data_IF_976668581010
#
_entry.id   IF_976668581010
#
_cell.length_a   1.000
_cell.length_b   1.000
_cell.length_c   1.000
_cell.angle_alpha   90.00
_cell.angle_beta   90.00
_cell.angle_gamma   90.00
#
_symmetry.space_group_name_H-M   'P 1'
#
loop_
_entity.id
_entity.type
_entity.pdbx_description
1 polymer ?
#
# COMPACT_ATOMS: atom_id res chain seq x y z
N UNK A 1 25.00 0.22 -11.81
CA UNK A 1 25.72 -0.57 -10.44
C UNK A 1 26.05 0.72 -9.92
N UNK A 2 25.10 0.93 -8.56
CA UNK A 2 25.04 2.06 -7.50
C UNK A 2 26.44 1.70 -6.53
N UNK A 3 27.37 2.19 -6.18
CA UNK A 3 28.60 1.45 -5.06
C UNK A 3 27.89 1.51 -3.45
N UNK A 4 28.30 0.72 -3.21
CA UNK A 4 27.96 0.05 -1.78
C UNK A 4 28.47 1.23 -0.95
N UNK A 5 26.94 1.90 -0.32
CA UNK A 5 27.07 3.17 0.12
C UNK A 5 26.13 4.68 -0.43
N UNK A 6 26.16 4.53 -1.76
CA UNK A 6 25.43 5.27 -2.05
C UNK A 6 23.78 5.55 -1.79
N UNK A 7 22.93 6.14 -0.98
CA UNK A 7 22.12 7.09 -0.13
C UNK A 7 20.75 6.98 -1.90
N UNK A 8 19.68 5.89 -2.18
CA UNK A 8 19.19 6.22 -3.52
C UNK A 8 18.20 7.11 -3.67
N UNK A 9 18.23 8.32 -4.67
CA UNK A 9 17.42 9.26 -5.16
C UNK A 9 16.39 9.21 -5.47
N UNK A 10 15.48 8.64 -4.76
CA UNK A 10 13.99 8.38 -5.74
C UNK A 10 12.97 9.46 -6.51
N UNK A 11 13.71 10.88 -6.43
CA UNK A 11 13.85 11.94 -7.83
C UNK A 11 12.30 12.51 -7.28
N UNK A 12 12.45 12.56 -6.32
CA UNK A 12 10.91 13.58 -5.73
C UNK A 12 10.17 14.74 -6.70
N UNK A 13 9.03 15.28 -6.65
CA UNK A 13 8.90 16.50 -7.03
C UNK A 13 9.25 17.55 -6.07
N UNK A 14 10.14 18.80 -6.81
CA UNK A 14 10.36 19.95 -6.39
C UNK A 14 9.57 19.94 -4.24
N UNK A 15 8.09 19.86 -4.66
CA UNK A 15 7.47 20.65 -3.74
C UNK A 15 7.59 19.68 -2.01
N UNK A 16 7.98 18.33 -2.72
CA UNK A 16 8.44 17.36 -1.41
C UNK A 16 9.49 17.66 -1.13
N UNK A 17 10.46 17.74 -2.03
CA UNK A 17 11.97 18.96 -1.12
C UNK A 17 11.57 20.11 0.12
N UNK A 18 10.63 20.69 -0.91
CA UNK A 18 10.11 22.31 -0.46
C UNK A 18 9.72 21.86 1.03
N UNK A 19 8.87 21.29 1.17
CA UNK A 19 7.52 20.82 2.27
C UNK A 19 8.21 20.29 3.29
N UNK A 20 9.42 19.24 3.06
CA UNK A 20 10.22 18.45 4.18
C UNK A 20 11.38 19.76 4.70
N UNK A 21 11.89 20.06 4.35
CA UNK A 21 12.49 21.79 4.65
C UNK A 21 12.25 22.67 5.14
N UNK A 22 11.04 22.64 4.73
CA UNK A 22 10.33 23.60 5.59
C UNK A 22 9.98 23.37 7.18
N UNK A 23 9.53 21.93 7.05
CA UNK A 23 9.14 20.82 8.38
C UNK A 23 10.38 20.85 9.26
N UNK A 24 11.62 20.50 8.84
CA UNK A 24 13.16 20.01 9.38
C UNK A 24 13.32 21.46 9.82
N UNK A 25 13.44 22.25 9.13
CA UNK A 25 14.02 23.60 9.93
C UNK A 25 13.01 24.31 10.67
N UNK A 26 11.65 24.06 10.79
CA UNK A 26 11.36 24.15 11.94
C UNK A 26 11.46 23.17 13.13
N UNK A 27 11.89 22.07 13.51
CA UNK A 27 12.78 21.12 14.03
C UNK A 27 11.71 19.62 13.88
N UNK A 28 10.98 19.78 13.11
CA UNK A 28 10.03 18.65 13.13
C UNK A 28 10.17 17.34 12.04
N UNK A 29 11.02 16.15 12.15
CA UNK A 29 11.63 15.26 11.47
C UNK A 29 10.54 14.69 10.58
N UNK A 30 10.70 14.62 9.50
CA UNK A 30 9.97 14.19 8.19
C UNK A 30 10.64 13.40 7.06
N UNK A 31 9.83 12.14 6.62
CA UNK A 31 9.85 11.47 5.86
C UNK A 31 8.93 11.56 4.77
N UNK A 32 9.50 11.07 3.34
CA UNK A 32 8.41 10.31 2.65
C UNK A 32 8.33 8.93 2.60
N UNK A 33 6.89 8.48 2.96
CA UNK A 33 6.56 7.04 2.66
C UNK A 33 5.52 6.23 2.19
N UNK A 34 5.37 5.21 2.61
CA UNK A 34 4.16 4.75 1.86
C UNK A 34 4.37 4.51 0.69
N UNK A 35 3.17 4.27 -0.66
CA UNK A 35 2.94 4.14 -1.66
C UNK A 35 4.09 4.63 -2.69
N UNK A 36 4.25 5.80 -2.69
CA UNK A 36 5.47 6.81 -3.57
C UNK A 36 7.08 6.29 -3.33
N UNK A 37 7.16 5.43 -1.85
CA UNK A 37 8.71 5.44 -2.01
C UNK A 37 8.85 3.49 -2.02
N UNK A 38 7.38 2.94 -1.84
CA UNK A 38 7.54 1.44 -2.52
C UNK A 38 7.41 1.58 -4.27
N UNK A 39 6.96 2.25 -4.73
CA UNK A 39 6.97 2.84 -5.98
C UNK A 39 8.31 3.05 -7.15
N UNK A 40 8.92 3.99 -6.08
CA UNK A 40 9.84 4.61 -6.67
C UNK A 40 11.20 3.20 -6.46
N UNK A 41 10.69 3.24 -5.42
CA UNK A 41 12.13 1.44 -5.08
C UNK A 41 12.18 0.15 -6.30
N UNK A 42 10.02 0.06 -6.52
CA UNK A 42 10.50 -0.56 -7.70
C UNK A 42 11.05 -0.32 -9.36
N UNK A 43 11.31 1.12 -9.18
CA UNK A 43 12.00 1.69 -10.57
C UNK A 43 10.53 1.66 -10.90
N UNK A 44 9.53 2.24 -10.53
CA UNK A 44 8.30 2.99 -11.12
C UNK A 44 8.10 4.36 -10.79
N UNK A 45 7.49 5.01 -11.24
CA UNK A 45 7.32 6.63 -11.32
C UNK A 45 5.75 6.50 -10.50
N UNK A 46 6.20 7.44 -8.69
CA UNK A 46 5.34 7.46 -8.29
C UNK A 46 3.88 8.81 -8.79
N UNK A 47 2.91 8.33 -8.36
CA UNK A 47 1.70 9.25 -8.43
C UNK A 47 1.46 10.33 -7.88
N UNK A 48 1.50 9.75 -6.59
CA UNK A 48 1.60 10.41 -5.58
C UNK A 48 2.77 10.63 -4.36
N UNK A 49 2.83 11.53 -3.45
CA UNK A 49 3.82 11.54 -2.46
C UNK A 49 3.61 11.96 -1.38
N UNK A 50 3.58 10.82 -0.32
CA UNK A 50 2.61 11.08 0.97
C UNK A 50 3.84 11.30 1.74
N UNK A 51 4.25 12.46 2.86
CA UNK A 51 4.99 12.72 3.58
C UNK A 51 4.36 12.55 5.47
N UNK A 52 5.28 11.34 6.18
CA UNK A 52 5.15 11.69 7.51
C UNK A 52 5.99 12.33 8.31
N UNK A 53 5.59 13.08 9.14
CA UNK A 53 6.02 14.03 9.67
C UNK A 53 5.90 13.96 11.68
N UNK A 54 6.77 14.67 12.93
CA UNK A 54 6.72 14.63 13.67
C UNK A 54 5.76 15.86 14.25
N UNK A 55 5.85 16.83 12.76
CA UNK A 55 4.58 18.03 13.33
C UNK A 55 3.19 17.74 13.18
N UNK A 56 2.16 17.83 14.48
CA UNK A 56 1.33 17.91 14.84
C UNK A 56 0.34 18.72 13.34
N UNK A 57 -0.70 18.17 13.37
CA UNK A 57 -1.39 19.23 12.16
C UNK A 57 -2.09 20.72 12.45
N UNK A 58 -2.03 21.72 13.63
CA UNK A 58 -1.70 22.67 13.54
C UNK A 58 -0.63 23.64 13.48
N UNK A 59 0.45 22.90 13.74
CA UNK A 59 2.19 22.87 13.42
C UNK A 59 2.01 23.11 11.42
N UNK A 60 1.42 22.23 11.06
CA UNK A 60 1.58 22.25 9.82
C UNK A 60 0.70 23.49 9.03
N UNK A 61 -0.25 23.58 9.44
CA UNK A 61 -1.13 24.70 9.26
C UNK A 61 -0.62 26.00 9.06
N UNK A 62 0.24 26.18 10.29
CA UNK A 62 1.33 27.59 10.63
C UNK A 62 2.28 27.85 9.42
N UNK A 63 2.79 26.62 9.48
CA UNK A 63 4.35 26.55 8.09
C UNK A 63 3.55 26.50 7.31
N UNK A 64 2.72 26.41 6.79
CA UNK A 64 1.92 26.56 5.37
C UNK A 64 0.82 27.01 4.94
N UNK A 65 0.70 28.02 4.01
CA UNK A 65 -0.02 29.12 4.15
C UNK A 65 -1.71 28.53 3.14
N UNK A 66 -1.58 27.69 2.30
CA UNK A 66 -1.92 27.13 1.43
C UNK A 66 -2.20 25.03 1.84
N UNK A 67 -3.57 25.14 3.00
CA UNK A 67 -3.54 24.20 3.40
C UNK A 67 -5.29 23.73 3.11
N UNK A 68 -5.26 21.91 3.10
CA UNK A 68 -6.74 21.44 3.06
C UNK A 68 -7.11 20.57 3.83
N UNK A 69 -8.02 20.95 4.45
CA UNK A 69 -7.90 19.43 5.85
C UNK A 69 -8.69 18.13 4.85
N UNK A 70 -7.77 16.92 5.17
CA UNK A 70 -8.17 16.19 4.55
C UNK A 70 -8.59 14.58 5.28
N UNK A 71 -8.35 14.90 6.42
CA UNK A 71 -7.96 14.12 7.64
C UNK A 71 -7.40 14.63 9.05
N UNK A 72 -8.02 15.97 9.63
CA UNK A 72 -7.18 16.57 10.76
C UNK A 72 -7.41 15.53 12.01
N UNK A 73 -8.32 14.92 12.13
CA UNK A 73 -9.36 14.33 13.01
C UNK A 73 -8.27 12.87 13.30
N UNK A 74 -7.59 12.70 12.12
CA UNK A 74 -6.75 11.71 11.98
C UNK A 74 -5.10 12.25 11.71
N UNK A 75 -4.58 12.85 11.64
CA UNK A 75 -3.79 13.62 11.62
C UNK A 75 -3.02 14.15 10.51
N UNK A 76 -3.40 14.92 9.25
CA UNK A 76 -3.47 14.47 8.07
C UNK A 76 -3.84 15.81 7.48
N UNK A 77 -2.90 16.64 7.05
CA UNK A 77 -3.31 18.01 6.24
C UNK A 77 -3.19 17.66 5.17
N UNK A 78 -3.93 18.70 3.73
CA UNK A 78 -3.20 18.65 2.53
C UNK A 78 -2.24 19.87 2.35
N UNK A 79 -1.45 19.79 1.82
CA UNK A 79 -0.39 21.26 1.64
C UNK A 79 -0.59 21.17 0.19
N UNK A 80 -0.80 22.50 -0.08
CA UNK A 80 -0.99 22.68 -1.78
C UNK A 80 0.53 22.92 -2.04
N UNK A 81 1.03 22.04 -2.83
CA UNK A 81 2.44 22.74 -3.83
C UNK A 81 2.18 23.96 -4.47
N UNK A 82 3.62 24.53 -5.09
CA UNK A 82 3.70 25.63 -5.98
C UNK A 82 3.03 25.37 -7.66
N UNK A 83 3.23 23.26 -7.94
CA UNK A 83 2.70 22.98 -9.05
C UNK A 83 1.30 22.78 -9.02
N UNK A 84 0.56 22.87 -7.67
CA UNK A 84 -1.00 23.26 -8.08
C UNK A 84 -1.67 21.71 -7.00
N UNK A 85 -0.32 20.89 -7.03
CA UNK A 85 -0.60 19.47 -6.76
C UNK A 85 -0.78 19.66 -5.00
N UNK A 86 -1.85 18.99 -4.79
CA UNK A 86 -1.63 18.60 -3.26
C UNK A 86 -0.78 17.80 -2.28
N UNK A 87 -0.37 17.56 -1.56
CA UNK A 87 0.54 16.72 -0.49
C UNK A 87 0.35 16.15 0.52
N UNK A 88 -0.03 15.54 1.03
CA UNK A 88 -0.75 14.50 1.47
C UNK A 88 0.32 14.70 2.98
N UNK A 89 0.39 15.23 4.23
CA UNK A 89 1.32 15.64 5.15
C UNK A 89 0.90 15.08 6.69
N UNK A 90 1.36 13.89 6.87
CA UNK A 90 0.30 13.47 8.00
C UNK A 90 1.48 12.89 9.09
N UNK A 91 0.97 13.42 10.07
CA UNK A 91 1.67 13.14 11.69
C UNK A 91 1.75 11.85 11.84
N UNK A 92 3.15 11.35 12.38
CA UNK A 92 3.20 10.56 13.28
C UNK A 92 2.68 9.42 13.64
N UNK A 93 2.40 8.16 14.00
CA UNK A 93 1.05 7.89 14.55
C UNK A 93 1.60 6.37 15.47
N UNK A 94 1.09 5.94 16.32
CA UNK A 94 1.28 4.67 16.95
C UNK A 94 -0.49 4.27 17.07
N UNK A 95 -0.54 2.69 16.95
CA UNK A 95 -1.74 2.58 17.64
C UNK A 95 -2.02 1.84 18.74
N UNK A 96 -2.96 2.41 19.68
CA UNK A 96 -2.86 2.24 20.80
C UNK A 96 -4.07 1.16 21.27
N UNK A 97 -5.06 1.33 20.67
CA UNK A 97 -5.92 0.10 20.56
C UNK A 97 -6.61 0.04 19.02
N UNK A 98 -6.77 -0.89 18.71
CA UNK A 98 -7.29 -1.47 17.41
C UNK A 98 -8.68 -2.64 17.71
N UNK A 99 -9.64 -2.45 18.03
CA UNK A 99 -10.58 -2.80 17.63
C UNK A 99 -11.81 -2.34 16.17
N UNK A 100 -11.37 -2.82 15.17
CA UNK A 100 -11.58 -2.88 13.96
C UNK A 100 -11.41 -1.18 13.19
N UNK A 101 -12.77 -0.48 12.65
CA UNK A 101 -12.83 0.52 12.30
C UNK A 101 -11.81 1.81 12.96
N UNK A 102 -12.36 1.88 14.53
CA UNK A 102 -11.90 2.78 15.48
C UNK A 102 -10.47 2.63 15.99
N UNK A 103 -9.31 2.70 15.48
CA UNK A 103 -8.04 2.63 15.92
C UNK A 103 -8.04 4.24 16.37
N UNK A 104 -7.65 3.75 17.95
CA UNK A 104 -7.69 4.97 18.86
C UNK A 104 -6.11 5.19 18.37
N UNK A 105 -6.30 5.99 17.67
CA UNK A 105 -4.72 6.25 17.65
C UNK A 105 -4.02 7.59 17.82
N UNK A 106 -2.72 7.47 18.52
CA UNK A 106 -1.90 8.33 19.53
C UNK A 106 -1.23 8.64 18.11
N UNK A 107 -0.69 10.00 18.67
CA UNK A 107 0.48 10.57 17.56
C UNK A 107 1.87 10.11 18.36
N UNK A 108 2.38 9.84 17.65
CA UNK A 108 4.28 9.87 18.05
C UNK A 108 4.92 10.45 17.25
N UNK A 109 5.92 10.34 17.56
CA UNK A 109 7.32 11.47 17.30
C UNK A 109 8.48 10.86 16.62
N UNK A 110 7.99 9.43 16.10
CA UNK A 110 9.06 8.39 15.38
C UNK A 110 8.79 8.03 14.35
N UNK A 111 9.23 8.10 13.31
CA UNK A 111 8.85 7.30 12.04
C UNK A 111 8.51 5.92 12.26
N UNK A 112 9.92 5.12 12.65
CA UNK A 112 9.65 3.65 13.35
C UNK A 112 8.17 3.68 14.07
N UNK A 113 7.72 3.85 14.90
CA UNK A 113 6.71 3.73 15.63
C UNK A 113 5.64 4.43 14.12
N UNK A 114 5.25 4.57 13.08
CA UNK A 114 4.40 5.27 11.88
C UNK A 114 4.60 4.01 11.40
N UNK A 115 6.19 3.18 11.19
CA UNK A 115 6.13 1.93 9.96
C UNK A 115 6.26 0.76 10.73
N UNK A 116 5.72 0.36 12.05
CA UNK A 116 5.65 -0.52 12.57
C UNK A 116 3.70 -0.67 12.39
N UNK A 117 3.19 -0.12 12.89
CA UNK A 117 1.45 0.17 12.58
C UNK A 117 0.88 0.18 10.90
N UNK A 118 2.05 -0.07 10.07
CA UNK A 118 1.72 -0.22 8.73
C UNK A 118 0.98 -1.61 8.13
N UNK A 119 0.30 -2.32 6.97
CA UNK A 119 0.28 -3.52 6.66
C UNK A 119 0.56 -4.41 5.80
N UNK A 120 1.99 -3.65 5.11
CA UNK A 120 2.99 -4.91 4.76
C UNK A 120 4.42 -3.78 5.04
N UNK A 121 5.25 -4.86 4.72
CA UNK A 121 6.67 -4.42 5.05
C UNK A 121 7.07 -3.94 3.50
N UNK A 122 6.55 -4.15 2.43
CA UNK A 122 6.95 -3.29 1.27
C UNK A 122 6.42 -1.77 1.25
N UNK A 123 5.08 -1.37 2.11
CA UNK A 123 4.80 -0.17 2.44
C UNK A 123 5.23 0.81 3.76
N UNK A 124 5.69 -0.27 4.36
CA UNK A 124 6.80 -0.02 5.94
C UNK A 124 8.02 0.93 5.34
N UNK A 125 8.67 1.25 4.64
CA UNK A 125 9.37 1.81 4.23
C UNK A 125 9.69 3.17 4.00
N UNK A 126 10.62 4.10 4.72
CA UNK A 126 10.56 5.54 5.14
C UNK A 126 11.58 6.31 3.86
N UNK A 127 11.90 6.83 3.45
CA UNK A 127 13.01 7.57 3.04
C UNK A 127 12.85 9.46 2.88
N UNK A 128 14.15 9.83 3.69
CA UNK A 128 14.57 11.36 3.51
C UNK A 128 14.70 12.23 2.65
N UNK A 129 13.90 12.98 2.08
CA UNK A 129 13.98 13.75 0.69
C UNK A 129 15.31 14.73 0.84
N UNK A 130 16.00 14.90 1.98
CA UNK A 130 16.78 15.67 1.70
C UNK A 130 18.40 14.97 2.12
N UNK A 131 18.34 14.24 3.59
CA UNK A 131 19.82 13.33 3.16
C UNK A 131 19.46 12.35 2.85
N UNK A 132 18.48 11.90 1.90
CA UNK A 132 18.20 10.10 1.12
C UNK A 132 18.33 8.81 2.07
N UNK A 133 18.51 9.40 3.26
CA UNK A 133 18.78 8.26 4.28
C UNK A 133 16.92 7.27 4.13
N UNK A 134 17.48 5.77 4.34
CA UNK A 134 16.11 5.08 4.13
C UNK A 134 15.88 4.25 5.63
N UNK A 135 15.24 4.65 5.42
CA UNK A 135 14.57 3.65 7.22
C UNK A 135 14.39 2.20 7.00
N UNK A 136 13.96 0.97 6.82
CA UNK A 136 13.54 0.00 6.63
C UNK A 136 13.42 -1.26 7.65
N UNK A 137 13.27 -0.89 8.89
CA UNK A 137 13.22 -1.83 10.10
C UNK A 137 12.66 -2.99 9.76
N UNK A 138 11.65 -2.87 8.68
CA UNK A 138 10.90 -4.62 8.38
C UNK A 138 11.54 -5.65 7.11
N UNK A 139 12.37 -4.90 6.41
CA UNK A 139 13.17 -5.89 5.36
C UNK A 139 12.17 -5.54 3.93
N UNK A 140 11.38 -4.13 3.95
CA UNK A 140 10.41 -3.74 3.07
C UNK A 140 11.07 -3.76 1.30
N UNK A 141 12.32 -3.31 1.50
CA UNK A 141 12.81 -2.77 0.25
C UNK A 141 13.44 -4.24 -0.11
N UNK A 142 13.89 -5.43 0.88
CA UNK A 142 14.10 -6.89 0.36
C UNK A 142 12.95 -7.53 -0.07
N UNK A 143 12.02 -7.40 0.74
CA UNK A 143 11.04 -7.95 0.76
C UNK A 143 10.39 -7.95 -1.32
N UNK A 144 10.65 -6.56 -1.39
CA UNK A 144 9.69 -5.88 -2.79
C UNK A 144 11.03 -6.55 -3.69
N UNK A 145 12.38 -6.74 -3.42
CA UNK A 145 13.11 -7.32 -4.35
C UNK A 145 13.28 -8.37 -4.53
N UNK A 146 12.65 -9.17 -3.53
CA UNK A 146 12.84 -10.71 -3.67
C UNK A 146 11.05 -11.09 -4.16
N UNK A 147 10.24 -10.10 -4.59
CA UNK A 147 8.97 -10.38 -4.96
C UNK A 147 7.80 -11.29 -3.45
N UNK A 148 8.14 -10.45 -2.96
CA UNK A 148 7.64 -11.04 -1.60
C UNK A 148 6.77 -10.24 -1.13
N UNK A 149 5.30 -10.24 -0.87
CA UNK A 149 4.02 -9.90 0.22
C UNK A 149 4.29 -10.46 1.76
N UNK A 150 4.58 -9.67 2.78
CA UNK A 150 4.56 -10.03 4.29
C UNK A 150 4.16 -8.72 4.80
N UNK A 151 3.16 -9.35 5.90
CA UNK A 151 2.79 -8.48 6.67
C UNK A 151 3.97 -7.64 7.53
N UNK A 152 3.59 -6.41 8.26
CA UNK A 152 4.63 -6.05 9.18
C UNK A 152 4.43 -6.74 10.46
N UNK A 153 4.66 -7.18 11.19
CA UNK A 153 4.94 -8.37 12.32
C UNK A 153 3.97 -9.04 12.21
N UNK A 154 3.27 -9.80 13.16
CA UNK A 154 2.55 -11.06 13.77
C UNK A 154 1.50 -11.14 12.62
N UNK A 155 1.15 -11.44 11.51
CA UNK A 155 0.43 -11.84 10.19
C UNK A 155 -0.94 -11.72 10.59
N UNK A 156 -1.29 -12.67 12.16
CA UNK A 156 -2.90 -13.15 12.61
C UNK A 156 -3.05 -11.59 13.36
N UNK A 157 -1.98 -11.27 13.93
CA UNK A 157 -2.64 -10.31 14.86
C UNK A 157 -2.83 -8.93 13.60
N UNK A 158 -2.23 -8.44 12.59
CA UNK A 158 -2.47 -7.19 11.41
C UNK A 158 -4.27 -7.96 10.96
N UNK A 159 -4.06 -8.82 10.79
CA UNK A 159 -5.58 -9.19 10.23
C UNK A 159 -6.51 -9.04 11.18
N UNK A 160 -6.33 -9.62 12.25
CA UNK A 160 -7.34 -9.34 13.78
C UNK A 160 -7.73 -7.41 13.49
N UNK A 161 -6.36 -7.24 13.84
CA UNK A 161 -6.57 -5.09 13.90
C UNK A 161 -8.03 -4.70 12.87
N UNK A 162 -7.40 -5.08 11.36
CA UNK A 162 -8.18 -5.09 10.88
C UNK A 162 -8.53 -6.23 9.30
N UNK A 163 -9.65 -6.62 9.22
CA UNK A 163 -9.79 -7.71 8.23
C UNK A 163 -9.51 -6.93 7.16
N UNK A 164 -9.53 -5.99 6.35
CA UNK A 164 -9.18 -5.51 5.25
C UNK A 164 -7.88 -5.21 4.25
N UNK A 165 -7.09 -5.78 5.62
CA UNK A 165 -6.06 -5.80 5.22
C UNK A 165 -5.48 -7.46 4.34
N UNK A 166 -6.67 -8.39 4.65
CA UNK A 166 -6.41 -9.53 3.62
C UNK A 166 -6.96 -9.42 2.48
N UNK A 167 -7.92 -8.50 2.18
CA UNK A 167 -8.34 -7.99 0.71
C UNK A 167 -7.33 -6.94 -0.09
N UNK A 168 -6.45 -6.19 0.84
CA UNK A 168 -5.31 -5.19 0.49
C UNK A 168 -4.09 -6.12 0.37
N UNK A 169 -3.80 -7.60 0.99
CA UNK A 169 -3.10 -8.25 0.31
C UNK A 169 -2.75 -8.67 -0.86
N UNK A 170 -4.29 -9.42 -1.72
CA UNK A 170 -4.80 -10.07 -2.57
C UNK A 170 -4.38 -8.91 -3.68
N UNK A 171 -4.68 -8.14 -3.50
CA UNK A 171 -4.97 -6.72 -4.60
C UNK A 171 -3.46 -6.28 -4.55
N UNK A 172 -2.46 -6.69 -4.00
CA UNK A 172 -1.26 -5.75 -4.05
C UNK A 172 -0.39 -6.84 -4.30
N UNK A 173 -0.57 -8.49 -4.42
CA UNK A 173 0.07 -9.27 -4.42
C UNK A 173 0.00 -9.60 -6.65
N UNK A 174 -1.32 -9.47 -6.89
CA UNK A 174 -1.78 -9.17 -8.07
C UNK A 174 -1.30 -8.11 -8.74
N UNK A 175 -1.39 -7.01 -7.80
CA UNK A 175 -0.66 -6.02 -8.54
C UNK A 175 0.43 -5.65 -8.90
N UNK A 176 1.32 -5.95 -8.33
CA UNK A 176 2.71 -5.95 -8.17
C UNK A 176 3.16 -7.81 -8.52
N UNK A 177 2.55 -8.70 -9.24
CA UNK A 177 3.41 -9.45 -9.18
C UNK A 177 3.91 -10.40 -7.79
N UNK A 178 3.81 -10.05 -6.94
CA UNK A 178 4.35 -10.48 -5.43
C UNK A 178 3.77 -12.19 -4.95
N UNK A 179 4.48 -13.25 -4.80
CA UNK A 179 4.54 -13.97 -3.90
C UNK A 179 4.02 -13.64 -2.37
N UNK A 180 2.40 -14.37 -2.18
CA UNK A 180 2.32 -13.71 -0.38
C UNK A 180 3.34 -14.81 -0.08
N UNK A 181 4.05 -14.13 1.57
CA UNK A 181 4.43 -14.86 2.33
C UNK A 181 3.95 -16.04 3.09
N UNK A 182 4.44 -17.08 3.09
CA UNK A 182 3.64 -18.36 3.75
C UNK A 182 2.97 -18.24 5.37
N UNK A 183 3.48 -17.71 6.09
CA UNK A 183 2.22 -17.20 7.20
C UNK A 183 1.47 -16.09 7.02
N UNK A 184 2.05 -15.04 6.07
CA UNK A 184 0.83 -13.90 5.95
C UNK A 184 -0.51 -14.75 4.89
N UNK A 185 -0.23 -15.92 4.23
CA UNK A 185 -0.98 -16.64 3.36
C UNK A 185 -2.34 -17.41 4.70
N UNK A 186 -1.06 -18.24 5.19
CA UNK A 186 -2.20 -18.95 6.51
C UNK A 186 -2.89 -18.27 7.34
N UNK A 187 -2.22 -17.03 7.57
CA UNK A 187 -3.68 -15.96 8.51
C UNK A 187 -4.25 -15.36 7.51
N UNK A 188 -4.18 -15.19 6.33
CA UNK A 188 -5.25 -14.95 5.10
C UNK A 188 -6.44 -15.45 5.37
N UNK A 189 -5.95 -17.35 4.90
CA UNK A 189 -6.93 -17.69 4.69
C UNK A 189 -7.99 -18.35 6.26
N UNK A 190 -7.22 -18.16 7.52
CA UNK A 190 -7.81 -18.68 8.53
C UNK A 190 -8.45 -17.03 8.92
N UNK A 191 -8.57 -16.16 8.16
CA UNK A 191 -9.20 -14.40 8.42
C UNK A 191 -10.37 -14.94 7.48
N UNK A 192 -10.63 -15.27 6.45
CA UNK A 192 -11.08 -15.21 5.38
C UNK A 192 -12.64 -15.67 5.60
N UNK A 193 -12.70 -16.63 6.60
CA UNK A 193 -14.72 -16.96 7.13
C UNK A 193 -15.35 -15.52 7.41
N UNK A 194 -14.29 -14.88 8.36
CA UNK A 194 -14.54 -13.69 9.08
C UNK A 194 -14.86 -12.34 8.18
N UNK A 195 -14.40 -12.28 6.60
CA UNK A 195 -14.27 -11.04 6.22
C UNK A 195 -15.85 -10.66 5.88
N UNK A 196 -17.26 -11.27 6.25
CA UNK A 196 -18.73 -10.75 6.25
C UNK A 196 -18.80 -9.62 6.79
N UNK A 197 -18.10 -9.66 7.96
CA UNK A 197 -17.71 -8.67 9.05
C UNK A 197 -17.54 -7.60 8.68
N UNK A 198 -17.00 -7.17 7.76
CA UNK A 198 -16.64 -6.09 7.08
C UNK A 198 -17.50 -5.22 6.75
N UNK A 199 -18.06 -3.74 6.30
CA UNK A 199 -18.72 -2.82 6.00
C UNK A 199 -18.76 -3.40 4.20
N UNK A 200 -19.92 -3.50 3.77
CA UNK A 200 -19.97 -3.67 2.21
C UNK A 200 -19.18 -2.35 1.41
N UNK A 201 -19.22 -1.58 1.77
CA UNK A 201 -18.68 -0.40 1.42
C UNK A 201 -17.44 -0.74 1.25
N UNK A 202 -16.36 -0.75 2.43
CA UNK A 202 -15.28 -1.23 2.31
C UNK A 202 -14.59 -2.17 1.24
N UNK A 203 -15.38 -3.48 1.26
CA UNK A 203 -15.56 -5.10 0.66
C UNK A 203 -15.29 -4.31 -1.31
N UNK A 204 -16.46 -3.05 -1.32
CA UNK A 204 -16.95 -3.03 -2.79
C UNK A 204 -15.62 -1.96 -3.03
N UNK A 205 -15.15 -1.11 -2.59
CA UNK A 205 -14.14 -0.23 -2.63
C UNK A 205 -12.74 -0.89 -3.24
N UNK A 206 -12.37 -2.01 -2.11
CA UNK A 206 -11.31 -2.53 -2.46
C UNK A 206 -11.25 -3.61 -3.71
N UNK A 207 -12.72 -4.51 -3.54
CA UNK A 207 -12.70 -4.95 -5.12
C UNK A 207 -12.45 -3.92 -6.28
N UNK A 208 -13.05 -3.03 -6.32
CA UNK A 208 -13.26 -1.73 -7.63
C UNK A 208 -11.29 -1.48 -7.53
N UNK A 209 -10.65 -1.19 -6.64
CA UNK A 209 -9.55 -1.02 -6.52
C UNK A 209 -8.60 -2.03 -7.13
N UNK A 210 -9.12 -3.00 -6.83
CA UNK A 210 -8.82 -4.42 -7.36
C UNK A 210 -8.88 -4.18 -8.64
N UNK A 211 -9.80 -4.31 -9.62
CA UNK A 211 -10.61 -4.23 -10.92
C UNK A 211 -10.04 -3.07 -11.84
N UNK A 212 -9.66 -1.89 -11.08
CA UNK A 212 -8.98 -0.74 -11.65
C UNK A 212 -7.56 -0.75 -12.18
N UNK A 213 -6.79 -1.04 -10.78
CA UNK A 213 -5.57 -0.72 -10.41
C UNK A 213 -4.38 -1.91 -10.64
N UNK A 214 -5.08 -3.30 -10.80
CA UNK A 214 -4.13 -4.33 -11.09
C UNK A 214 -4.28 -4.92 -12.96
N UNK A 215 -3.06 -4.56 -13.45
CA UNK A 215 -2.87 -5.35 -15.10
C UNK A 215 -3.80 -6.50 -15.68
N UNK A 216 -4.02 -7.23 -14.64
CA UNK A 216 -4.41 -8.71 -15.34
C UNK A 216 -5.24 -9.14 -13.47
N UNK A 217 -6.88 -8.11 -13.48
CA UNK A 217 -7.55 -8.92 -12.15
C UNK A 217 -7.86 -10.03 -11.80
N UNK A 218 -7.46 -11.06 -12.87
CA UNK A 218 -7.68 -12.60 -12.76
C UNK A 218 -6.89 -12.74 -12.14
N UNK A 219 -5.57 -12.49 -11.31
CA UNK A 219 -4.70 -12.94 -10.47
C UNK A 219 -4.46 -12.25 -9.15
N UNK A 220 -5.22 -11.26 -9.18
CA UNK A 220 -6.14 -11.29 -7.50
C UNK A 220 -7.23 -12.19 -7.40
N UNK A 221 -8.08 -12.31 -8.34
CA UNK A 221 -9.33 -13.05 -7.85
C UNK A 221 -9.11 -14.71 -8.31
N UNK A 222 -7.93 -14.83 -7.98
CA UNK A 222 -7.17 -16.65 -7.77
C UNK A 222 -6.89 -16.29 -6.89
N UNK A 223 -6.59 -15.76 -6.18
CA UNK A 223 -5.79 -15.42 -4.82
C UNK A 223 -7.27 -15.22 -3.82
N UNK A 224 -8.38 -14.61 -4.29
CA UNK A 224 -9.66 -14.46 -3.08
C UNK A 224 -10.32 -16.03 -3.51
N UNK A 225 -9.60 -17.00 -4.23
CA UNK A 225 -10.42 -18.02 -4.29
C UNK A 225 -9.71 -18.92 -3.61
N UNK A 226 -8.50 -19.13 -3.73
CA UNK A 226 -7.19 -19.92 -3.35
C UNK A 226 -7.20 -19.55 -1.65
N UNK A 227 -7.52 -18.53 -0.97
CA UNK A 227 -7.76 -18.07 0.67
C UNK A 227 -9.16 -17.83 0.91
N UNK A 228 -10.14 -18.83 -0.18
CA UNK A 228 -11.58 -18.43 0.68
C UNK A 228 -12.31 -17.29 0.75
N UNK A 229 -11.43 -16.16 0.48
CA UNK A 229 -12.23 -14.78 0.24
C UNK A 229 -13.42 -15.13 -0.58
N UNK A 230 -13.29 -15.49 -1.95
CA UNK A 230 -14.18 -15.13 -3.02
C UNK A 230 -15.60 -16.22 -2.05
N UNK A 231 -15.50 -17.47 -1.40
CA UNK A 231 -16.93 -18.71 -0.98
C UNK A 231 -17.20 -17.17 0.14
N UNK A 232 -16.45 -16.79 0.48
CA UNK A 232 -16.96 -15.86 1.98
C UNK A 232 -17.49 -14.17 1.84
N UNK A 233 -17.45 -13.94 0.32
CA UNK A 233 -17.89 -12.75 0.25
C UNK A 233 -18.75 -12.55 -1.28
N UNK A 234 -18.91 -13.91 -1.95
CA UNK A 234 -19.33 -13.69 -3.30
C UNK A 234 -19.57 -15.15 -3.75
N UNK A 235 -20.44 -15.84 -3.03
CA UNK A 235 -21.01 -17.44 -2.87
C UNK A 235 -21.64 -17.48 -4.45
N UNK A 236 -22.15 -16.50 -4.79
CA UNK A 236 -22.72 -16.72 -6.21
C UNK A 236 -21.45 -16.55 -7.36
N UNK A 237 -20.33 -16.26 -7.06
CA UNK A 237 -19.14 -16.37 -7.89
C UNK A 237 -18.16 -17.57 -7.90
N UNK A 238 -18.53 -18.14 -6.76
CA UNK A 238 -17.50 -19.15 -6.30
C UNK A 238 -18.48 -20.49 -6.74
N UNK A 239 -19.99 -20.47 -7.08
CA UNK A 239 -20.46 -21.58 -7.59
C UNK A 239 -20.07 -21.50 -9.08
N UNK A 240 -19.45 -20.81 -9.78
CA UNK A 240 -18.69 -20.55 -11.46
C UNK A 240 -17.80 -21.74 -11.17
N UNK A 241 -16.52 -22.13 -9.95
CA UNK A 241 -15.59 -22.59 -9.68
C UNK A 241 -15.91 -24.10 -9.91
N UNK A 242 -15.42 -24.71 -10.83
CA UNK A 242 -15.62 -26.31 -11.61
C UNK A 242 -17.31 -26.48 -12.45
N UNK A 243 -17.78 -25.35 -12.69
CA UNK A 243 -19.12 -25.54 -13.33
C UNK A 243 -18.58 -25.22 -14.34
N UNK A 244 -18.95 -26.25 -15.61
CA UNK A 244 -18.72 -26.03 -16.66
C UNK A 244 -20.19 -25.50 -17.63
N UNK A 245 -19.94 -24.99 -18.63
CA UNK A 245 -20.97 -24.49 -19.26
C UNK A 245 -21.39 -24.90 -20.48
N UNK A 246 -22.43 -25.02 -21.82
CA UNK A 246 -22.82 -26.03 -22.18
C UNK A 246 -21.45 -26.10 -23.68
N UNK A 247 -20.31 -25.28 -23.48
CA UNK A 247 -18.94 -26.07 -24.45
C UNK A 247 -17.93 -27.09 -23.65
N UNK A 248 -18.48 -27.09 -22.66
CA UNK A 248 -17.50 -28.00 -21.50
C UNK A 248 -16.48 -27.18 -20.83
N UNK A 249 -16.55 -25.74 -20.90
CA UNK A 249 -15.80 -24.88 -20.10
C UNK A 249 -15.92 -24.37 -18.93
N UNK A 250 -14.83 -24.15 -18.05
CA UNK A 250 -14.99 -24.32 -16.80
C UNK A 250 -15.48 -22.11 -16.84
N UNK A 251 -16.75 -21.92 -16.21
CA UNK A 251 -17.40 -21.04 -16.38
C UNK A 251 -16.54 -19.89 -15.65
N UNK A 252 -15.78 -20.25 -14.61
CA UNK A 252 -14.91 -19.21 -13.75
C UNK A 252 -13.75 -19.28 -14.50
N UNK A 253 -12.77 -19.68 -15.15
CA UNK A 253 -12.19 -19.16 -16.15
C UNK A 253 -12.55 -18.73 -17.19
N UNK A 254 -13.36 -18.46 -17.86
CA UNK A 254 -14.16 -17.86 -19.00
C UNK A 254 -14.03 -16.33 -18.04
N UNK A 255 -15.11 -15.95 -16.71
CA UNK A 255 -15.26 -15.03 -16.89
C UNK A 255 -13.49 -14.39 -16.34
N UNK A 256 -12.77 -14.78 -16.06
CA UNK A 256 -11.13 -14.14 -15.54
C UNK A 256 -10.68 -14.14 -16.72
N UNK A 257 -10.90 -15.03 -17.67
CA UNK A 257 -10.50 -14.31 -19.23
C UNK A 257 -10.82 -13.12 -19.41
N UNK A 258 -11.93 -12.87 -19.80
CA UNK A 258 -13.26 -12.15 -20.17
C UNK A 258 -12.77 -10.65 -19.47
N UNK A 259 -12.66 -10.57 -17.86
CA UNK A 259 -12.75 -9.79 -17.18
C UNK A 259 -10.63 -9.15 -18.03
N UNK A 260 -9.82 -9.84 -17.99
CA UNK A 260 -8.31 -9.34 -18.83
C UNK A 260 -9.01 -9.09 -19.92
N UNK A 261 -9.10 -9.59 -20.94
CA UNK A 261 -9.52 -9.40 -22.27
C UNK A 261 -9.90 -7.54 -22.69
N UNK A 262 -11.16 -7.38 -21.38
CA UNK A 262 -11.78 -5.98 -21.53
C UNK A 262 -11.18 -5.09 -21.37
N UNK A 263 -9.37 -4.74 -20.57
CA UNK A 263 -8.87 -4.30 -20.18
C UNK A 263 -8.07 -3.58 -21.42
N UNK A 264 -8.27 -2.88 -22.11
CA UNK A 264 -7.16 -2.23 -23.15
C UNK A 264 -6.17 -2.34 -22.68
N UNK A 265 -4.69 -2.99 -22.96
CA UNK A 265 -3.68 -3.03 -22.38
C UNK A 265 -3.03 -1.59 -22.86
N UNK A 266 -2.53 -0.83 -21.72
CA UNK A 266 -1.91 0.42 -21.63
C UNK A 266 -0.86 0.23 -22.60
N UNK A 267 -0.66 1.68 -24.07
CA UNK A 267 0.38 1.98 -24.69
C UNK A 267 1.40 0.83 -24.43
N UNK A 268 2.19 -0.10 -25.04
CA UNK A 268 3.77 -0.66 -24.69
C UNK A 268 4.77 0.51 -24.67
N UNK A 269 5.22 0.51 -23.01
CA UNK A 269 6.17 1.60 -23.18
C UNK A 269 6.67 1.67 -21.47
N UNK A 270 7.09 0.35 -21.03
CA UNK A 270 8.23 -0.16 -20.28
C UNK A 270 8.37 -1.62 -19.21
N UNK A 271 8.46 -2.81 -20.30
CA UNK A 271 9.69 -3.50 -19.63
C UNK A 271 10.17 -2.64 -18.56
N UNK A 272 9.88 -2.83 -17.50
CA UNK A 272 11.21 -2.59 -16.20
C UNK A 272 11.61 -3.96 -15.67
N UNK A 273 12.99 -4.52 -16.68
CA UNK A 273 13.93 -5.55 -16.32
C UNK A 273 13.85 -5.49 -14.91
N UNK A 274 13.15 -6.39 -13.77
CA UNK A 274 14.00 -6.29 -12.56
C UNK A 274 15.63 -6.57 -12.43
N UNK A 275 16.44 -5.74 -12.96
CA UNK A 275 17.80 -5.86 -13.14
C UNK A 275 18.38 -5.08 -12.71
N UNK A 276 18.19 -3.87 -12.12
CA UNK A 276 18.66 -2.97 -11.70
C UNK A 276 18.82 -2.48 -10.36
N UNK A 277 17.83 -3.07 -9.32
CA UNK A 277 18.05 -2.55 -7.74
C UNK A 277 17.91 -3.11 -6.63
N UNK A 278 18.70 -4.52 -6.54
CA UNK A 278 19.42 -5.47 -5.59
C UNK A 278 20.63 -5.23 -5.09
N UNK A 279 20.92 -4.10 -4.68
CA UNK A 279 22.12 -3.45 -4.46
C UNK A 279 21.89 -2.60 -3.09
N UNK A 280 21.36 -3.08 -2.47
CA UNK A 280 21.36 -2.12 -0.92
C UNK A 280 22.01 -3.05 0.25
#
# INVERSE_FOLDING_TARGET
>A
MTEPGERPDLAPPPDVVRIARRLEESGFSTWAVGGAVRDALAGRRPADWDLATAARPGDVRRLFRRTVPVGIEHGTVGVLGRDGRMYEVTTFRRDVETFGRKARVSFSDTVEEDLERRDFTINAVAWHPLTREVRDPHGGAGDLCAGVLRTVGEPAERFREDRLRVLRALRFAGRFGLRVDAGTWAAARDTAPHLPELSAERVREELFKTLREVARPSESLRLYQGCGALASLYPELERCVGAEDRGGEDVWSHLLRAMDARRKRPSSGASASRSGLCSF
#
